data_IF_992894434427
#
_entry.id   IF_992894434427
#
_cell.length_a   1.000
_cell.length_b   1.000
_cell.length_c   1.000
_cell.angle_alpha   90.00
_cell.angle_beta   90.00
_cell.angle_gamma   90.00
#
_symmetry.space_group_name_H-M   'P 1'
#
loop_
_entity.id
_entity.type
_entity.pdbx_description
1 polymer ?
#
# COMPACT_ATOMS: atom_id res chain seq x y z
N UNK A 1 -15.44 -35.85 -18.70
CA UNK A 1 -15.74 -36.11 -20.31
C UNK A 1 -14.89 -35.28 -20.95
N UNK A 2 -16.05 -35.75 -22.36
CA UNK A 2 -15.05 -35.31 -23.61
C UNK A 2 -16.17 -34.51 -24.38
N UNK A 3 -15.80 -33.45 -24.70
CA UNK A 3 -16.42 -32.41 -26.14
C UNK A 3 -15.26 -32.64 -27.25
N UNK A 4 -15.96 -32.29 -27.97
CA UNK A 4 -15.22 -32.29 -29.82
C UNK A 4 -16.16 -31.58 -30.40
N UNK A 5 -15.91 -30.41 -31.28
CA UNK A 5 -16.55 -30.00 -32.36
C UNK A 5 -17.25 -31.04 -33.35
N UNK A 6 -18.35 -30.69 -33.64
CA UNK A 6 -19.20 -31.08 -34.61
C UNK A 6 -18.79 -31.24 -35.78
N UNK A 7 -19.39 -32.34 -36.56
CA UNK A 7 -19.07 -32.16 -38.18
C UNK A 7 -18.94 -30.79 -38.98
N UNK A 8 -19.88 -30.43 -38.91
CA UNK A 8 -20.02 -29.21 -39.54
C UNK A 8 -19.36 -27.86 -39.20
N UNK A 9 -19.35 -27.51 -37.34
CA UNK A 9 -18.15 -26.65 -37.14
C UNK A 9 -16.72 -27.11 -36.73
N UNK A 10 -16.13 -28.36 -37.33
CA UNK A 10 -14.72 -29.04 -38.38
C UNK A 10 -14.65 -28.55 -39.41
N UNK A 11 -15.74 -27.65 -40.14
CA UNK A 11 -15.38 -27.34 -41.77
C UNK A 11 -15.26 -25.84 -41.62
N UNK A 12 -15.35 -25.08 -40.25
CA UNK A 12 -15.04 -23.48 -40.18
C UNK A 12 -14.40 -23.35 -39.06
N UNK A 13 -13.38 -24.28 -38.22
CA UNK A 13 -12.97 -23.97 -37.11
C UNK A 13 -11.89 -25.43 -37.07
N UNK A 14 -10.71 -25.20 -37.01
CA UNK A 14 -9.89 -26.39 -36.41
C UNK A 14 -10.82 -26.98 -35.50
N UNK A 15 -10.06 -28.79 -35.89
CA UNK A 15 -10.84 -29.89 -34.65
C UNK A 15 -9.84 -29.11 -33.62
N UNK A 16 -11.17 -29.34 -32.46
CA UNK A 16 -10.45 -29.15 -30.94
C UNK A 16 -11.53 -30.51 -30.43
N UNK A 17 -10.61 -30.50 -28.66
CA UNK A 17 -10.86 -31.59 -28.01
C UNK A 17 -10.81 -30.86 -26.39
N UNK A 18 -11.59 -30.96 -25.78
CA UNK A 18 -11.74 -30.96 -23.96
C UNK A 18 -11.73 -32.10 -23.43
N UNK A 19 -11.35 -32.45 -22.93
CA UNK A 19 -11.04 -33.41 -21.97
C UNK A 19 -11.69 -33.10 -20.37
N UNK A 20 -12.94 -33.01 -19.50
CA UNK A 20 -12.90 -32.80 -18.34
C UNK A 20 -13.12 -33.65 -17.53
N UNK A 21 -11.25 -34.01 -16.79
CA UNK A 21 -11.13 -35.29 -15.97
C UNK A 21 -11.19 -34.99 -14.32
N UNK A 22 -11.28 -35.94 -13.71
CA UNK A 22 -11.60 -35.38 -12.18
C UNK A 22 -10.19 -34.31 -11.64
N UNK A 23 -8.96 -34.53 -12.32
CA UNK A 23 -7.66 -33.22 -11.32
C UNK A 23 -7.45 -32.70 -12.60
N UNK A 24 -7.65 -32.79 -14.00
CA UNK A 24 -7.10 -31.84 -15.03
C UNK A 24 -8.20 -31.58 -16.05
N UNK A 25 -7.90 -30.75 -16.61
CA UNK A 25 -8.98 -30.55 -17.94
C UNK A 25 -7.59 -30.22 -18.65
N UNK A 26 -7.83 -30.35 -19.66
CA UNK A 26 -7.34 -31.12 -21.20
C UNK A 26 -8.11 -30.45 -21.91
N UNK A 27 -7.11 -29.46 -22.88
CA UNK A 27 -7.23 -29.18 -24.01
C UNK A 27 -7.10 -28.81 -25.33
N UNK A 28 -7.01 -29.54 -25.86
CA UNK A 28 -6.10 -29.82 -27.95
C UNK A 28 -6.74 -28.98 -28.71
N UNK A 29 -5.73 -28.51 -29.83
CA UNK A 29 -6.39 -27.51 -30.85
C UNK A 29 -5.07 -27.68 -31.80
N UNK A 30 -5.25 -28.06 -33.01
CA UNK A 30 -3.79 -28.01 -33.96
C UNK A 30 -2.32 -28.14 -33.20
N UNK A 31 -2.40 -29.68 -32.46
CA UNK A 31 -1.48 -30.52 -32.19
C UNK A 31 -0.76 -29.76 -31.01
N UNK A 32 -1.42 -28.25 -30.56
CA UNK A 32 -0.99 -27.97 -29.38
C UNK A 32 -1.99 -28.76 -28.41
N UNK A 33 -1.27 -29.18 -27.11
CA UNK A 33 -2.09 -29.84 -25.82
C UNK A 33 -1.94 -29.11 -24.73
N UNK A 34 -2.80 -28.01 -24.22
CA UNK A 34 -2.82 -27.59 -22.46
C UNK A 34 -3.13 -28.58 -21.90
N UNK A 35 -2.65 -28.88 -20.40
CA UNK A 35 -3.36 -29.23 -19.53
C UNK A 35 -3.24 -28.58 -18.30
N UNK A 36 -4.24 -28.37 -17.74
CA UNK A 36 -4.61 -27.53 -16.65
C UNK A 36 -5.19 -28.35 -15.09
N UNK A 37 -4.65 -28.39 -13.87
CA UNK A 37 -5.49 -28.76 -12.78
C UNK A 37 -6.23 -28.16 -12.46
N UNK A 38 -7.41 -28.56 -11.82
CA UNK A 38 -8.44 -27.82 -11.44
C UNK A 38 -8.21 -27.44 -10.35
N UNK A 39 -7.46 -27.61 -9.61
CA UNK A 39 -7.20 -27.09 -8.43
C UNK A 39 -6.60 -25.72 -8.57
N UNK A 40 -5.65 -25.42 -9.81
CA UNK A 40 -5.24 -24.03 -10.17
C UNK A 40 -6.09 -23.01 -10.89
N UNK A 41 -7.34 -23.32 -11.20
CA UNK A 41 -8.18 -22.64 -12.20
C UNK A 41 -9.01 -21.75 -11.04
N UNK A 42 -8.88 -20.24 -11.16
CA UNK A 42 -9.44 -19.20 -10.30
C UNK A 42 -10.94 -18.75 -10.34
N UNK A 43 -11.40 -18.53 -12.13
CA UNK A 43 -12.17 -17.82 -13.11
C UNK A 43 -12.21 -18.85 -13.83
N UNK A 44 -13.86 -18.80 -14.54
CA UNK A 44 -13.94 -19.50 -16.20
C UNK A 44 -14.88 -17.86 -16.08
N UNK A 45 -14.70 -17.81 -17.37
CA UNK A 45 -15.47 -16.49 -17.92
C UNK A 45 -15.88 -17.26 -19.49
N UNK A 46 -17.57 -17.11 -19.42
CA UNK A 46 -18.00 -17.51 -20.86
C UNK A 46 -18.42 -15.62 -21.43
N UNK A 47 -17.84 -15.88 -22.56
CA UNK A 47 -17.92 -14.22 -24.15
C UNK A 47 -18.75 -15.06 -25.13
N UNK A 48 -20.15 -14.21 -25.03
CA UNK A 48 -20.88 -14.62 -26.12
C UNK A 48 -20.51 -14.43 -27.34
N UNK A 49 -20.07 -15.22 -28.42
CA UNK A 49 -19.82 -14.68 -30.11
C UNK A 49 -21.29 -14.22 -30.99
N UNK A 50 -20.41 -14.16 -32.42
CA UNK A 50 -21.42 -13.20 -33.34
C UNK A 50 -22.20 -14.92 -34.10
N UNK A 51 -21.10 -15.57 -33.91
CA UNK A 51 -21.07 -17.35 -34.78
C UNK A 51 -20.42 -18.71 -33.69
N UNK A 52 -19.94 -18.29 -32.45
CA UNK A 52 -19.45 -18.92 -31.76
C UNK A 52 -18.94 -18.69 -30.36
N UNK A 53 -19.20 -18.95 -29.19
CA UNK A 53 -18.95 -18.45 -27.60
C UNK A 53 -17.45 -18.83 -27.74
N UNK A 54 -16.89 -18.45 -26.39
CA UNK A 54 -15.50 -18.82 -26.14
C UNK A 54 -15.70 -18.66 -24.69
N UNK A 55 -14.73 -19.94 -24.37
CA UNK A 55 -14.36 -20.15 -23.18
C UNK A 55 -13.18 -19.64 -22.32
N UNK A 56 -13.24 -18.80 -21.38
CA UNK A 56 -11.94 -18.63 -20.90
C UNK A 56 -11.71 -18.72 -19.35
N UNK A 57 -10.70 -19.69 -19.35
CA UNK A 57 -9.93 -20.34 -18.41
C UNK A 57 -8.80 -19.11 -17.15
N UNK A 58 -9.12 -18.63 -16.40
CA UNK A 58 -8.07 -17.90 -15.77
C UNK A 58 -7.17 -19.11 -14.30
N UNK A 59 -6.01 -19.25 -14.92
CA UNK A 59 -5.12 -19.76 -13.86
C UNK A 59 -4.69 -18.70 -13.13
N UNK A 60 -3.91 -18.68 -11.47
CA UNK A 60 -3.25 -18.32 -10.60
C UNK A 60 -1.81 -18.40 -11.91
N UNK A 61 -1.46 -17.23 -11.81
CA UNK A 61 0.28 -16.69 -12.51
C UNK A 61 0.27 -17.22 -13.65
N UNK A 62 -0.78 -17.22 -14.69
CA UNK A 62 -0.33 -17.81 -15.82
C UNK A 62 -1.29 -17.00 -16.74
N UNK A 63 -1.11 -16.78 -18.22
CA UNK A 63 -2.14 -16.13 -19.33
C UNK A 63 -3.26 -17.20 -19.52
N UNK A 64 -4.42 -16.28 -19.45
CA UNK A 64 -5.92 -16.88 -19.59
C UNK A 64 -5.52 -17.76 -20.77
N UNK A 65 -6.50 -19.34 -20.61
CA UNK A 65 -6.70 -20.12 -21.68
C UNK A 65 -7.75 -20.05 -21.95
N UNK A 66 -7.73 -19.34 -23.61
CA UNK A 66 -9.08 -19.60 -24.36
C UNK A 66 -9.45 -20.55 -24.95
N UNK A 67 -10.77 -21.17 -25.19
CA UNK A 67 -11.40 -22.28 -25.77
C UNK A 67 -12.23 -21.51 -26.18
N UNK A 68 -12.35 -21.82 -27.92
CA UNK A 68 -12.67 -20.75 -29.38
C UNK A 68 -13.53 -21.99 -29.78
N UNK A 69 -14.62 -21.29 -30.73
CA UNK A 69 -15.27 -22.62 -31.81
C UNK A 69 -16.12 -23.21 -31.01
N UNK A 70 -17.14 -23.01 -29.68
CA UNK A 70 -17.84 -23.40 -28.80
C UNK A 70 -19.47 -23.30 -29.15
N UNK A 71 -20.21 -23.70 -29.40
CA UNK A 71 -21.66 -23.68 -29.48
C UNK A 71 -21.91 -23.42 -27.90
N UNK A 72 -23.27 -22.08 -27.97
CA UNK A 72 -23.23 -22.03 -26.45
C UNK A 72 -23.90 -23.08 -25.20
N UNK A 73 -24.29 -23.91 -25.76
CA UNK A 73 -24.65 -25.20 -25.51
C UNK A 73 -23.70 -25.71 -24.80
N UNK A 74 -22.38 -26.28 -25.76
CA UNK A 74 -21.07 -26.66 -25.23
C UNK A 74 -20.53 -26.16 -24.58
N UNK A 75 -20.29 -24.46 -24.83
CA UNK A 75 -19.82 -23.66 -23.61
C UNK A 75 -20.32 -23.57 -22.15
N UNK A 76 -21.60 -23.78 -22.20
CA UNK A 76 -22.46 -24.03 -20.82
C UNK A 76 -21.50 -25.24 -20.08
N UNK A 77 -21.73 -26.37 -20.65
CA UNK A 77 -21.82 -27.82 -20.47
C UNK A 77 -20.41 -27.83 -19.83
N UNK A 78 -19.49 -27.22 -20.36
CA UNK A 78 -17.78 -27.35 -20.12
C UNK A 78 -17.88 -26.70 -19.11
N UNK A 79 -18.48 -25.48 -18.97
CA UNK A 79 -18.25 -24.11 -17.83
C UNK A 79 -18.69 -25.12 -16.38
N UNK A 80 -19.81 -25.78 -16.66
CA UNK A 80 -20.26 -26.41 -15.51
C UNK A 80 -19.88 -27.70 -14.87
N UNK A 81 -19.38 -28.51 -16.16
CA UNK A 81 -18.13 -29.69 -16.07
C UNK A 81 -17.05 -29.07 -15.28
N UNK A 82 -15.75 -28.04 -15.66
CA UNK A 82 -15.08 -27.95 -14.78
C UNK A 82 -15.27 -27.25 -13.73
N UNK A 83 -16.25 -26.36 -13.34
CA UNK A 83 -16.75 -25.86 -11.93
C UNK A 83 -17.33 -26.85 -11.11
N UNK A 84 -17.88 -28.44 -11.62
CA UNK A 84 -18.06 -29.41 -10.52
C UNK A 84 -16.57 -29.99 -9.97
N UNK A 85 -16.09 -30.29 -11.19
CA UNK A 85 -14.68 -30.90 -11.21
C UNK A 85 -13.44 -29.72 -10.13
N UNK A 86 -13.75 -28.93 -10.06
CA UNK A 86 -13.03 -28.14 -9.39
C UNK A 86 -13.38 -27.97 -8.19
N UNK A 87 -14.85 -27.94 -7.60
CA UNK A 87 -15.43 -27.60 -6.54
C UNK A 87 -15.02 -29.28 -5.82
N UNK A 88 -15.51 -30.59 -6.75
CA UNK A 88 -14.66 -31.60 -5.97
C UNK A 88 -13.52 -32.08 -5.53
N UNK A 89 -12.41 -31.44 -6.41
CA UNK A 89 -11.18 -31.22 -6.13
C UNK A 89 -10.95 -30.78 -5.06
N UNK A 90 -11.29 -29.32 -4.45
CA UNK A 90 -11.30 -28.45 -3.68
C UNK A 90 -11.38 -29.36 -2.27
N UNK A 91 -12.67 -29.88 -2.37
CA UNK A 91 -13.58 -30.64 -1.40
C UNK A 91 -12.36 -32.03 -0.84
N UNK A 92 -12.13 -32.53 -1.79
CA UNK A 92 -11.29 -33.60 -1.73
C UNK A 92 -9.72 -33.01 -0.95
N UNK A 93 -9.13 -32.04 -1.54
CA UNK A 93 -8.01 -31.69 -0.53
C UNK A 93 -8.26 -31.07 1.10
N UNK A 94 -9.65 -30.59 1.02
CA UNK A 94 -10.08 -30.26 2.54
C UNK A 94 -9.88 -31.90 3.06
N UNK A 95 -10.57 -32.71 2.88
CA UNK A 95 -10.93 -34.11 3.29
C UNK A 95 -9.23 -34.67 3.87
N UNK A 96 -8.24 -34.48 2.42
CA UNK A 96 -6.96 -34.95 2.10
C UNK A 96 -6.33 -34.43 3.59
N UNK A 97 -6.09 -33.07 3.61
CA UNK A 97 -5.39 -32.66 4.52
C UNK A 97 -6.08 -32.04 6.00
N UNK A 98 -6.90 -33.21 6.44
CA UNK A 98 -7.92 -32.38 7.38
C UNK A 98 -6.81 -32.32 9.35
N UNK A 99 -5.93 -33.15 9.16
CA UNK A 99 -5.24 -32.68 10.16
C UNK A 99 -4.02 -31.71 9.96
N UNK A 100 -4.21 -31.52 9.03
CA UNK A 100 -3.16 -29.85 8.82
C UNK A 100 -4.24 -28.47 8.84
N UNK A 101 -5.83 -29.19 8.79
CA UNK A 101 -6.98 -28.36 8.99
C UNK A 101 -6.75 -27.72 10.39
N UNK A 102 -7.16 -28.98 11.05
CA UNK A 102 -7.28 -28.90 12.80
C UNK A 102 -6.23 -27.99 13.20
N UNK A 103 -4.86 -28.18 13.13
CA UNK A 103 -3.58 -27.59 13.57
C UNK A 103 -3.43 -26.24 13.34
N UNK A 104 -4.16 -25.96 12.18
CA UNK A 104 -4.72 -24.35 11.76
C UNK A 104 -5.45 -23.72 12.02
N UNK A 105 -6.62 -24.33 12.73
CA UNK A 105 -7.82 -23.84 13.61
C UNK A 105 -7.53 -23.62 14.71
N UNK A 106 -6.82 -24.62 15.45
CA UNK A 106 -6.29 -24.87 16.56
C UNK A 106 -5.05 -23.66 16.44
N UNK A 107 -4.46 -22.77 15.92
CA UNK A 107 -3.72 -22.05 15.51
C UNK A 107 -4.42 -20.44 15.52
N UNK A 108 -4.88 -20.46 14.57
CA UNK A 108 -6.30 -18.95 14.91
C UNK A 108 -6.73 -18.88 16.05
N UNK A 109 -7.44 -20.22 16.49
CA UNK A 109 -7.98 -20.09 17.88
C UNK A 109 -7.31 -19.11 19.04
N UNK A 110 -6.28 -19.58 18.85
CA UNK A 110 -4.85 -19.57 19.80
C UNK A 110 -4.76 -17.46 19.34
N UNK A 111 -4.42 -17.64 18.17
CA UNK A 111 -4.18 -16.06 17.67
C UNK A 111 -5.45 -15.05 18.28
N UNK A 112 -6.65 -15.96 17.98
CA UNK A 112 -8.04 -14.68 18.19
C UNK A 112 -7.54 -14.15 19.68
N UNK A 113 -7.11 -15.52 21.15
CA UNK A 113 -7.34 -14.70 22.14
C UNK A 113 -5.93 -13.72 22.67
N UNK A 114 -5.05 -13.77 21.87
CA UNK A 114 -3.83 -12.91 22.03
C UNK A 114 -4.45 -11.71 22.74
N UNK A 115 -3.82 -10.72 23.49
CA UNK A 115 -3.72 -9.37 24.49
C UNK A 115 -3.55 -8.27 22.94
N UNK A 116 -3.37 -8.36 21.82
CA UNK A 116 -3.04 -7.21 20.88
C UNK A 116 -3.61 -7.37 19.55
N UNK A 117 -3.55 -6.44 18.86
CA UNK A 117 -4.42 -5.92 17.76
C UNK A 117 -3.80 -6.45 16.96
N UNK A 118 -4.90 -7.43 15.77
CA UNK A 118 -4.12 -8.72 15.02
C UNK A 118 -4.53 -7.61 13.66
N UNK A 119 -3.82 -7.58 13.25
CA UNK A 119 -3.53 -7.09 11.90
C UNK A 119 -4.20 -7.81 10.99
N UNK A 120 -3.74 -7.47 9.84
CA UNK A 120 -4.24 -7.96 8.69
C UNK A 120 -3.52 -9.04 7.68
N UNK A 121 -1.93 -8.96 7.86
CA UNK A 121 -0.73 -9.95 8.03
C UNK A 121 -0.53 -10.82 8.70
N UNK A 122 -1.53 -10.64 9.60
CA UNK A 122 -1.42 -11.89 10.76
C UNK A 122 -2.20 -12.69 10.63
N UNK A 123 -3.35 -12.73 9.63
CA UNK A 123 -4.31 -13.54 8.98
C UNK A 123 -3.71 -14.16 8.12
N UNK A 124 -2.99 -13.18 7.27
CA UNK A 124 -2.03 -13.74 6.00
C UNK A 124 -1.09 -14.81 6.68
N UNK A 125 -0.37 -14.74 7.77
CA UNK A 125 0.47 -15.48 7.84
C UNK A 125 0.01 -16.79 8.62
N UNK A 126 -1.04 -16.52 9.10
CA UNK A 126 -1.89 -18.01 9.43
C UNK A 126 -2.45 -18.55 8.49
N UNK A 127 -2.71 -18.20 7.35
CA UNK A 127 -3.12 -18.59 6.09
C UNK A 127 -2.53 -19.22 5.38
N UNK A 128 -1.19 -18.76 5.03
CA UNK A 128 0.11 -19.48 4.53
C UNK A 128 0.83 -20.19 5.64
N UNK A 129 0.63 -20.59 6.90
CA UNK A 129 1.09 -21.44 7.55
C UNK A 129 0.42 -22.90 7.35
N UNK A 130 -0.32 -23.39 6.75
CA UNK A 130 -0.97 -24.04 5.92
C UNK A 130 -1.46 -23.88 4.18
N UNK A 131 -0.09 -23.77 3.28
CA UNK A 131 -0.36 -23.45 2.15
C UNK A 131 -1.26 -24.24 1.47
N UNK A 132 -1.64 -25.36 1.25
CA UNK A 132 -2.43 -26.35 0.63
C UNK A 132 -3.64 -26.04 1.13
N UNK A 133 -4.02 -25.74 2.59
CA UNK A 133 -5.26 -25.53 2.96
C UNK A 133 -5.72 -23.89 2.67
N UNK A 134 -5.11 -23.03 2.99
CA UNK A 134 -4.85 -21.19 2.52
C UNK A 134 -5.10 -21.34 1.01
N UNK A 135 -4.58 -22.08 -0.30
CA UNK A 135 -4.97 -21.71 -1.39
C UNK A 135 -6.32 -22.61 -1.65
N UNK A 136 -6.70 -23.32 -0.87
CA UNK A 136 -8.09 -24.04 -0.96
C UNK A 136 -8.88 -22.80 -0.61
N UNK A 137 -8.93 -22.96 0.76
CA UNK A 137 -10.31 -21.46 1.11
C UNK A 137 -9.95 -20.21 0.21
N UNK A 138 -8.43 -20.09 -0.12
CA UNK A 138 -8.72 -18.49 -0.96
C UNK A 138 -9.39 -18.84 -2.26
N UNK A 139 -9.54 -20.14 -3.03
CA UNK A 139 -9.97 -20.32 -4.44
C UNK A 139 -11.33 -19.97 -4.52
N UNK A 140 -12.28 -18.58 -5.50
CA UNK A 140 -13.22 -18.41 -5.77
C UNK A 140 -14.26 -19.49 -5.50
N UNK A 141 -14.26 -20.66 -6.19
CA UNK A 141 -15.31 -21.90 -5.84
C UNK A 141 -15.36 -22.96 -5.19
N UNK A 142 -14.67 -22.73 -3.86
CA UNK A 142 -14.44 -22.95 -2.50
C UNK A 142 -15.96 -22.59 -2.03
N UNK A 143 -16.88 -23.65 -1.61
CA UNK A 143 -18.03 -22.91 -0.62
C UNK A 143 -18.18 -24.15 0.65
N UNK A 144 -17.90 -23.86 1.91
CA UNK A 144 -18.03 -24.34 3.18
C UNK A 144 -19.12 -25.50 3.07
N UNK A 145 -20.32 -24.90 2.11
CA UNK A 145 -21.77 -26.01 2.19
C UNK A 145 -21.51 -27.16 1.73
N UNK A 146 -20.30 -27.48 1.11
CA UNK A 146 -20.21 -28.55 -0.04
C UNK A 146 -19.63 -29.48 0.77
N UNK A 147 -18.74 -29.36 2.03
CA UNK A 147 -18.00 -29.94 2.92
C UNK A 147 -18.97 -31.03 3.38
N UNK A 148 -18.61 -32.15 4.10
CA UNK A 148 -19.29 -32.80 5.00
C UNK A 148 -19.63 -31.99 6.34
N UNK A 149 -20.50 -32.49 7.01
CA UNK A 149 -21.33 -31.87 8.22
C UNK A 149 -20.11 -31.21 9.25
N UNK A 150 -19.31 -32.78 9.46
CA UNK A 150 -18.30 -31.98 10.42
C UNK A 150 -16.79 -31.16 10.32
N UNK A 151 -16.57 -31.04 9.14
CA UNK A 151 -15.26 -29.92 8.70
C UNK A 151 -16.48 -28.80 8.31
N UNK A 152 -17.24 -28.98 7.87
CA UNK A 152 -18.65 -27.06 7.66
C UNK A 152 -18.11 -26.63 8.95
N UNK A 153 -18.60 -27.72 10.11
CA UNK A 153 -18.49 -26.75 11.35
C UNK A 153 -17.56 -26.37 11.83
N UNK A 154 -16.37 -26.96 11.63
CA UNK A 154 -14.74 -26.56 12.15
C UNK A 154 -14.47 -25.42 10.76
N UNK A 155 -14.76 -25.29 10.31
CA UNK A 155 -14.08 -24.22 9.23
C UNK A 155 -15.09 -23.30 8.54
N UNK A 156 -16.61 -23.26 9.15
CA UNK A 156 -17.18 -21.94 8.84
C UNK A 156 -17.01 -20.87 9.87
N UNK A 157 -16.22 -20.91 11.16
CA UNK A 157 -15.81 -19.86 11.75
C UNK A 157 -14.97 -18.66 11.64
N UNK A 158 -14.17 -19.60 10.33
CA UNK A 158 -13.15 -18.64 9.61
C UNK A 158 -12.80 -18.79 8.59
N UNK A 159 -13.84 -19.22 7.54
CA UNK A 159 -13.94 -18.74 6.02
C UNK A 159 -14.27 -16.89 6.21
N UNK A 160 -15.41 -16.73 7.97
CA UNK A 160 -15.20 -15.14 7.52
C UNK A 160 -14.26 -14.53 8.27
N UNK A 161 -13.21 -14.71 8.82
CA UNK A 161 -11.96 -14.15 8.84
C UNK A 161 -11.28 -13.95 7.29
N UNK A 162 -11.28 -14.91 6.84
CA UNK A 162 -10.64 -14.82 5.20
C UNK A 162 -11.42 -13.85 4.65
N UNK A 163 -12.06 -13.10 4.66
CA UNK A 163 -12.70 -12.25 3.87
C UNK A 163 -12.09 -10.93 4.13
N UNK A 164 -11.62 -10.03 3.01
CA UNK A 164 -11.19 -8.61 3.53
C UNK A 164 -11.52 -7.38 4.48
N UNK A 165 -13.02 -8.02 4.20
CA UNK A 165 -14.27 -6.80 5.31
C UNK A 165 -14.48 -7.63 6.67
N UNK A 166 -13.69 -8.84 7.23
CA UNK A 166 -14.19 -9.72 8.52
C UNK A 166 -14.94 -8.85 9.19
N UNK A 167 -15.48 -9.26 9.69
CA UNK A 167 -16.48 -8.17 10.61
C UNK A 167 -16.18 -9.36 11.59
N UNK A 168 -16.27 -10.65 11.46
CA UNK A 168 -15.27 -11.31 12.84
C UNK A 168 -14.30 -10.57 13.42
N UNK A 169 -13.07 -10.40 12.55
CA UNK A 169 -11.97 -10.06 13.12
C UNK A 169 -12.24 -8.35 13.58
N UNK A 170 -12.89 -7.82 12.82
CA UNK A 170 -13.50 -5.90 13.16
C UNK A 170 -13.77 -6.25 14.50
N UNK A 171 -14.84 -6.78 15.19
CA UNK A 171 -15.61 -7.06 16.43
C UNK A 171 -14.39 -7.48 17.64
N UNK A 172 -13.75 -8.65 17.18
CA UNK A 172 -12.68 -8.82 18.17
C UNK A 172 -11.39 -7.56 18.39
N UNK A 173 -11.31 -6.83 17.17
CA UNK A 173 -10.18 -5.65 17.11
C UNK A 173 -10.88 -4.77 17.89
N UNK A 174 -11.95 -4.85 17.94
CA UNK A 174 -12.71 -3.48 18.49
C UNK A 174 -13.04 -3.55 20.38
N UNK A 175 -13.35 -5.02 20.39
CA UNK A 175 -13.16 -5.49 22.20
C UNK A 175 -11.57 -5.16 22.66
N UNK A 176 -10.58 -5.73 21.73
CA UNK A 176 -9.34 -5.17 22.25
C UNK A 176 -8.87 -4.19 22.56
N UNK A 177 -9.22 -2.89 21.40
CA UNK A 177 -8.86 -1.55 21.37
C UNK A 177 -9.39 -1.15 22.85
N UNK A 178 -10.67 -1.55 23.15
CA UNK A 178 -12.20 -0.81 24.45
C UNK A 178 -10.96 -1.26 25.31
N UNK A 179 -10.91 -2.88 25.40
CA UNK A 179 -9.75 -3.65 26.66
C UNK A 179 -8.42 -2.67 26.85
N UNK A 180 -7.36 -2.24 25.78
CA UNK A 180 -6.42 -2.02 26.01
C UNK A 180 -6.43 -0.44 26.17
N UNK A 181 -7.67 0.52 26.08
CA UNK A 181 -7.61 1.94 26.25
C UNK A 181 -7.77 2.15 27.81
N UNK A 182 -8.38 0.95 28.36
CA UNK A 182 -8.61 0.97 30.02
C UNK A 182 -7.14 0.61 30.71
N UNK A 183 -7.02 -0.41 29.99
CA UNK A 183 -5.68 -1.18 30.51
C UNK A 183 -4.40 0.02 30.52
N UNK A 184 -4.03 0.71 29.13
CA UNK A 184 -3.33 1.80 29.42
C UNK A 184 -3.73 3.04 29.70
N UNK A 185 -4.76 3.03 30.43
CA UNK A 185 -5.17 4.62 30.58
C UNK A 185 -4.20 5.53 31.61
N UNK A 186 -3.65 4.91 32.93
CA UNK A 186 -2.52 5.50 33.70
C UNK A 186 -1.36 5.92 32.53
N UNK A 187 -0.99 5.08 31.94
CA UNK A 187 -0.01 5.51 30.46
C UNK A 187 -0.01 6.73 30.02
N UNK A 188 -1.30 6.69 29.19
CA UNK A 188 -1.76 7.63 28.49
C UNK A 188 -1.85 9.40 28.74
N UNK A 189 -2.80 8.88 30.59
CA UNK A 189 -2.54 10.03 31.33
C UNK A 189 -1.62 10.64 31.15
N UNK A 190 -0.32 10.11 31.26
CA UNK A 190 0.86 10.68 31.81
C UNK A 190 2.08 10.97 30.49
N UNK A 191 1.41 11.17 29.24
CA UNK A 191 2.52 11.40 28.08
C UNK A 191 2.71 12.46 27.55
N UNK A 192 1.55 13.22 28.29
CA UNK A 192 1.60 14.70 27.68
C UNK A 192 0.67 15.90 28.91
N UNK A 193 0.84 16.85 28.63
CA UNK A 193 0.51 18.22 29.20
C UNK A 193 -0.86 17.67 29.75
N UNK A 194 -1.82 17.69 28.59
CA UNK A 194 -3.28 17.79 28.52
C UNK A 194 -3.88 16.26 27.85
N UNK A 195 -4.85 15.65 28.71
CA UNK A 195 -5.61 14.35 28.27
C UNK A 195 -5.43 13.82 26.46
N UNK A 196 -4.77 13.25 26.58
CA UNK A 196 -5.15 12.54 24.88
C UNK A 196 -6.53 12.44 24.87
N UNK A 197 -7.26 12.71 23.52
CA UNK A 197 -8.47 11.92 23.33
C UNK A 197 -8.70 10.75 22.99
N UNK A 198 -9.72 10.32 23.13
CA UNK A 198 -10.12 8.90 23.28
C UNK A 198 -9.82 8.33 21.59
N UNK A 199 -10.00 9.49 20.46
CA UNK A 199 -9.56 9.16 19.14
C UNK A 199 -8.04 9.08 19.03
N UNK A 200 -7.78 9.75 19.79
CA UNK A 200 -5.74 10.20 19.47
C UNK A 200 -5.47 8.59 20.52
N UNK A 201 -5.93 7.86 21.58
CA UNK A 201 -5.58 6.48 22.01
C UNK A 201 -6.10 5.99 21.57
N UNK A 202 -6.99 5.70 20.79
CA UNK A 202 -7.38 4.93 19.63
C UNK A 202 -6.55 4.62 18.99
N UNK A 203 -6.13 5.87 18.07
CA UNK A 203 -5.14 6.02 16.94
C UNK A 203 -4.03 5.45 17.42
N UNK A 204 -3.35 5.64 18.82
CA UNK A 204 -2.18 4.50 19.30
C UNK A 204 -2.40 3.20 18.99
N UNK A 205 -3.41 2.29 19.85
CA UNK A 205 -3.73 1.75 19.92
C UNK A 205 -3.85 0.43 18.81
N UNK A 206 -4.90 0.70 17.42
CA UNK A 206 -4.89 0.20 16.77
C UNK A 206 -3.63 -0.18 15.72
N UNK A 207 -3.39 -1.23 15.28
CA UNK A 207 -1.79 -1.21 15.15
C UNK A 207 -1.95 -2.84 13.76
N UNK A 208 -2.50 -1.92 12.79
CA UNK A 208 -2.74 -2.73 11.22
C UNK A 208 -1.35 -2.65 10.47
N UNK A 209 -1.18 -3.08 9.70
CA UNK A 209 0.02 -2.59 8.55
C UNK A 209 0.23 -1.77 8.42
N UNK A 210 -0.52 -0.99 8.09
CA UNK A 210 -0.30 0.40 7.71
C UNK A 210 -2.04 1.39 8.41
N UNK A 211 -1.31 2.70 9.04
CA UNK A 211 -2.26 3.53 9.87
C UNK A 211 -2.35 4.76 8.93
N UNK A 212 -3.34 5.17 8.34
CA UNK A 212 -3.07 6.43 8.20
C UNK A 212 -4.08 7.34 8.88
N UNK A 213 -3.63 8.31 9.27
CA UNK A 213 -4.13 9.18 10.71
C UNK A 213 -4.95 10.13 9.64
N UNK A 214 -6.02 10.93 9.44
CA UNK A 214 -6.35 12.01 9.23
C UNK A 214 -6.94 13.08 10.18
N UNK A 215 -5.84 13.73 10.44
CA UNK A 215 -6.23 14.91 11.53
C UNK A 215 -6.25 16.89 11.07
N UNK A 216 -7.31 17.12 11.73
CA UNK A 216 -7.29 18.52 11.06
C UNK A 216 -5.91 19.59 11.68
N UNK A 217 -5.06 20.44 11.42
CA UNK A 217 -4.90 21.34 11.97
C UNK A 217 -4.83 21.66 13.77
N UNK A 218 -3.67 21.89 14.53
CA UNK A 218 -4.35 21.86 16.05
C UNK A 218 -4.96 20.43 16.64
N UNK A 219 -4.93 19.16 15.71
CA UNK A 219 -5.42 17.64 16.05
C UNK A 219 -4.54 17.23 17.45
N UNK A 220 -3.75 17.36 17.70
CA UNK A 220 -2.67 16.79 18.27
C UNK A 220 -2.01 15.81 17.34
N UNK A 221 -1.37 15.85 16.35
CA UNK A 221 -0.91 14.81 15.55
C UNK A 221 0.40 14.06 16.19
N UNK A 222 1.30 15.30 16.40
CA UNK A 222 2.25 14.97 17.02
C UNK A 222 2.45 14.14 18.28
N UNK A 223 1.30 14.28 19.47
CA UNK A 223 0.92 13.52 20.72
C UNK A 223 0.61 12.37 20.25
N UNK A 224 -0.30 11.95 19.18
CA UNK A 224 -0.70 11.11 18.75
C UNK A 224 -0.01 10.11 18.04
N UNK A 225 1.35 10.35 17.53
CA UNK A 225 3.12 9.72 17.26
C UNK A 225 3.62 9.36 19.05
N UNK A 226 4.00 10.31 19.76
CA UNK A 226 4.23 10.21 20.65
C UNK A 226 3.35 8.94 21.40
N UNK A 227 2.66 9.05 21.79
CA UNK A 227 0.93 8.09 22.31
C UNK A 227 1.32 6.50 21.51
N UNK A 228 1.53 6.51 20.27
CA UNK A 228 1.48 5.20 19.65
C UNK A 228 3.40 4.85 20.04
N UNK A 229 4.40 5.42 19.88
CA UNK A 229 5.40 5.16 20.31
C UNK A 229 5.51 4.67 21.84
N UNK A 230 4.78 5.07 22.93
CA UNK A 230 5.03 4.50 24.07
C UNK A 230 4.23 3.53 23.98
N UNK A 231 2.70 3.45 23.75
CA UNK A 231 2.23 2.14 23.57
C UNK A 231 2.89 1.11 22.93
N UNK A 232 3.29 1.08 21.62
CA UNK A 232 4.35 0.05 21.36
C UNK A 232 5.32 -0.52 22.06
N UNK A 233 5.97 0.59 22.56
CA UNK A 233 7.18 0.48 24.01
C UNK A 233 6.69 -0.82 24.68
N UNK A 234 5.27 -0.04 25.68
CA UNK A 234 4.95 -0.32 26.95
C UNK A 234 4.33 -1.54 26.62
N UNK A 235 3.59 -2.05 25.68
CA UNK A 235 3.09 -3.19 25.60
C UNK A 235 4.02 -4.85 25.12
N UNK A 236 5.33 -4.19 24.74
CA UNK A 236 6.40 -4.96 24.23
C UNK A 236 6.32 -5.25 22.66
N UNK A 237 5.31 -4.92 21.95
CA UNK A 237 5.23 -5.45 21.05
C UNK A 237 6.67 -4.96 19.75
N UNK A 238 7.03 -3.48 20.29
CA UNK A 238 8.39 -3.18 19.98
C UNK A 238 9.46 -2.54 20.56
N UNK A 239 10.55 -2.73 20.19
CA UNK A 239 11.93 -2.55 21.14
C UNK A 239 12.27 -0.94 20.71
N UNK A 240 12.77 -0.12 21.32
CA UNK A 240 13.04 1.43 20.82
C UNK A 240 14.16 1.25 19.36
N UNK A 241 14.64 0.12 19.40
CA UNK A 241 15.49 -0.03 18.47
C UNK A 241 14.65 -0.88 17.27
N UNK A 242 13.42 -0.82 17.24
CA UNK A 242 12.89 -1.38 15.94
C UNK A 242 11.53 -0.06 15.84
N UNK A 243 11.85 1.25 16.50
CA UNK A 243 11.00 2.09 15.83
C UNK A 243 11.82 2.98 15.33
N UNK A 244 11.82 3.68 14.18
CA UNK A 244 11.95 5.19 13.17
C UNK A 244 11.03 6.09 13.37
N UNK A 245 11.33 7.13 13.84
CA UNK A 245 10.21 8.45 13.77
C UNK A 245 10.70 9.11 12.74
N UNK A 246 10.24 10.15 12.02
CA UNK A 246 10.52 10.64 10.89
C UNK A 246 9.56 12.47 11.12
N UNK A 247 10.34 12.91 10.82
CA UNK A 247 9.90 14.27 10.23
C UNK A 247 10.16 15.11 9.30
N UNK A 248 9.05 16.52 8.43
CA UNK A 248 9.06 16.68 7.80
C UNK A 248 10.74 17.94 7.50
N UNK A 249 10.53 18.69 8.12
CA UNK A 249 11.85 19.82 8.69
C UNK A 249 12.39 19.11 9.83
N UNK A 250 13.38 20.33 10.16
CA UNK A 250 14.24 20.50 11.73
C UNK A 250 13.33 20.38 12.70
N UNK A 251 12.63 21.61 12.67
CA UNK A 251 12.05 22.03 14.09
C UNK A 251 10.98 21.00 14.52
N UNK A 252 9.98 20.39 13.50
CA UNK A 252 9.47 19.06 14.26
C UNK A 252 10.25 18.13 14.50
N UNK A 253 11.16 17.92 13.69
CA UNK A 253 11.94 16.93 14.38
C UNK A 253 12.41 17.14 16.04
N UNK A 254 12.99 18.45 15.79
CA UNK A 254 13.45 18.75 17.62
C UNK A 254 12.42 18.67 18.22
N UNK A 255 10.98 19.17 18.46
CA UNK A 255 9.79 19.27 18.63
C UNK A 255 9.55 17.76 19.16
N UNK A 256 9.36 16.60 18.36
CA UNK A 256 9.54 15.60 18.23
C UNK A 256 10.22 14.96 19.11
N UNK A 257 11.47 15.33 18.90
CA UNK A 257 13.16 14.61 19.71
C UNK A 257 12.70 14.90 21.45
N UNK A 258 12.28 15.74 21.92
CA UNK A 258 12.21 16.47 23.25
C UNK A 258 11.19 15.55 23.80
N UNK A 259 9.71 15.40 23.33
CA UNK A 259 8.87 14.43 23.41
C UNK A 259 9.09 13.15 23.89
N UNK A 260 9.80 12.06 22.78
CA UNK A 260 10.40 10.97 22.97
C UNK A 260 11.60 10.98 24.06
N UNK A 261 12.18 12.18 24.71
CA UNK A 261 13.16 11.97 25.53
C UNK A 261 12.06 11.86 26.98
N UNK A 262 11.31 12.39 26.82
CA UNK A 262 10.21 12.62 27.96
C UNK A 262 9.42 11.03 28.49
N UNK A 263 9.41 10.08 27.50
CA UNK A 263 9.19 9.24 27.92
C UNK A 263 10.10 7.93 28.54
N UNK A 264 11.15 8.44 28.95
CA UNK A 264 12.17 7.84 29.81
C UNK A 264 12.27 8.25 30.99
N UNK A 265 11.55 6.99 31.89
CA UNK A 265 10.89 7.14 33.37
C UNK A 265 9.59 7.32 33.59
N UNK A 266 9.01 7.35 32.12
CA UNK A 266 7.04 6.88 32.34
C UNK A 266 6.57 5.76 31.29
N UNK A 267 8.07 5.14 31.01
CA UNK A 267 7.53 4.03 29.99
C UNK A 267 8.18 2.71 30.42
N UNK A 268 7.73 1.66 31.35
CA UNK A 268 8.79 1.09 31.82
C UNK A 268 10.12 0.19 30.82
N UNK A 269 9.43 0.03 29.86
CA UNK A 269 10.03 -0.64 28.74
C UNK A 269 11.37 0.14 27.98
N UNK A 270 11.37 1.39 28.11
CA UNK A 270 12.30 2.20 27.27
C UNK A 270 13.82 2.43 27.82
N UNK A 271 14.30 1.40 27.21
CA UNK A 271 16.03 0.61 27.53
C UNK A 271 16.99 2.05 27.01
N UNK A 272 16.08 2.35 25.66
CA UNK A 272 17.34 2.86 24.53
C UNK A 272 16.82 4.36 24.10
N UNK A 273 17.06 5.67 24.08
CA UNK A 273 16.68 6.54 23.58
C UNK A 273 16.10 5.93 21.68
N UNK A 274 14.58 7.09 21.84
CA UNK A 274 14.21 6.99 20.01
C UNK A 274 14.75 8.24 19.76
N UNK A 275 15.58 8.22 18.24
CA UNK A 275 15.64 9.94 17.84
C UNK A 275 14.83 9.83 16.47
N UNK A 276 14.29 11.02 16.64
CA UNK A 276 13.52 11.51 15.14
C UNK A 276 14.28 12.02 14.49
N UNK A 277 14.14 11.57 13.12
CA UNK A 277 15.43 11.96 12.38
C UNK A 277 14.26 12.51 10.85
N UNK A 278 15.28 13.76 10.06
CA UNK A 278 14.65 14.01 9.30
C UNK A 278 14.88 13.00 7.69
N UNK A 279 14.25 13.08 6.67
CA UNK A 279 14.28 12.47 5.54
C UNK A 279 15.99 12.56 4.88
N UNK A 280 16.14 13.87 5.02
CA UNK A 280 17.82 14.04 4.72
C UNK A 280 18.33 13.66 5.73
N UNK A 281 18.52 13.90 6.71
CA UNK A 281 19.17 12.94 8.05
C UNK A 281 19.38 11.26 7.96
N UNK A 282 18.16 10.88 7.72
CA UNK A 282 18.32 9.34 7.57
C UNK A 282 18.78 8.78 6.02
N UNK A 283 19.00 9.58 5.07
CA UNK A 283 19.08 9.28 3.85
C UNK A 283 20.86 9.15 3.76
N UNK A 284 21.36 10.72 4.84
CA UNK A 284 22.91 10.74 4.62
C UNK A 284 23.39 9.43 5.66
N UNK A 285 23.03 9.11 6.92
CA UNK A 285 23.20 7.87 7.54
C UNK A 285 23.21 6.57 6.96
N UNK A 286 22.21 5.90 5.93
CA UNK A 286 21.91 5.10 5.55
C UNK A 286 23.53 5.00 4.43
N UNK A 287 23.70 6.28 3.54
CA UNK A 287 24.65 6.60 2.76
C UNK A 287 25.72 5.83 3.57
N UNK A 288 26.19 6.66 4.67
CA UNK A 288 27.37 6.89 5.47
C UNK A 288 28.05 5.26 5.88
N UNK A 289 26.46 4.42 6.35
CA UNK A 289 26.55 3.01 6.91
C UNK A 289 26.97 2.13 5.49
N UNK A 290 26.36 2.11 4.31
CA UNK A 290 26.73 1.90 3.47
C UNK A 290 28.44 1.69 2.73
N UNK A 291 28.37 2.97 2.55
CA UNK A 291 29.82 3.69 1.88
C UNK A 291 30.95 3.64 2.90
N UNK A 292 30.82 3.27 4.05
CA UNK A 292 31.78 3.40 5.22
C UNK A 292 32.07 5.18 5.41
N UNK A 293 32.03 6.09 4.51
CA UNK A 293 31.65 7.43 4.85
C UNK A 293 30.43 8.34 4.82
N UNK A 294 30.54 9.41 5.23
CA UNK A 294 29.77 10.52 4.96
C UNK A 294 29.98 10.90 3.82
N UNK A 295 28.96 11.83 3.14
CA UNK A 295 28.67 11.97 1.63
C UNK A 295 29.80 13.56 2.41
N UNK A 296 29.97 14.10 1.65
CA UNK A 296 30.60 15.67 2.00
C UNK A 296 29.48 16.54 1.02
N UNK A 297 28.92 17.44 1.61
CA UNK A 297 27.75 18.52 1.05
C UNK A 297 28.87 19.34 0.68
N UNK A 298 28.69 19.81 -0.37
CA UNK A 298 29.48 21.04 -1.15
C UNK A 298 28.84 22.29 0.46
N UNK A 299 29.62 22.85 0.67
CA UNK A 299 29.58 24.27 1.90
C UNK A 299 28.55 25.18 1.05
N UNK A 300 28.38 25.41 -0.19
CA UNK A 300 27.60 26.54 -1.15
C UNK A 300 25.66 25.64 -0.96
N UNK A 301 25.52 24.11 -0.37
CA UNK A 301 24.39 23.57 -0.07
C UNK A 301 24.02 23.88 0.91
N UNK A 302 25.21 23.83 2.11
CA UNK A 302 24.95 24.25 3.52
C UNK A 302 25.02 25.59 3.51
N UNK A 303 25.07 26.69 2.90
CA UNK A 303 25.32 27.59 3.18
C UNK A 303 24.34 28.87 3.68
N UNK A 304 24.35 29.97 4.47
CA UNK A 304 23.43 30.65 5.00
C UNK A 304 23.32 31.58 4.08
N UNK A 305 21.23 32.05 3.61
CA UNK A 305 20.85 32.84 2.35
C UNK A 305 21.98 33.88 2.25
N UNK A 306 22.26 34.78 3.41
CA UNK A 306 23.58 36.00 3.39
C UNK A 306 24.82 35.35 2.64
N UNK A 307 25.32 34.34 3.00
CA UNK A 307 26.45 34.02 2.33
C UNK A 307 26.39 33.68 1.00
N UNK A 308 25.15 33.33 0.30
CA UNK A 308 25.04 32.92 -0.96
C UNK A 308 24.44 33.60 -1.69
N UNK A 309 23.68 34.71 -1.26
CA UNK A 309 23.21 36.26 -1.68
C UNK A 309 25.07 36.83 -2.02
N UNK A 310 25.70 37.01 -1.35
CA UNK A 310 27.40 37.52 -1.52
C UNK A 310 28.00 36.89 -1.98
N UNK A 311 27.59 35.31 -1.98
CA UNK A 311 28.56 34.93 -3.75
C UNK A 311 27.76 35.05 -4.90
N UNK A 312 26.44 34.96 -4.84
CA UNK A 312 25.89 35.07 -6.60
C UNK A 312 25.78 36.76 -6.83
N UNK A 313 26.39 37.48 -5.90
CA UNK A 313 26.30 38.83 -6.04
C UNK A 313 27.70 39.03 -6.72
N UNK A 314 29.15 38.44 -5.91
CA UNK A 314 30.13 38.42 -6.51
C UNK A 314 30.44 37.70 -7.75
N UNK A 315 29.86 36.65 -7.82
CA UNK A 315 29.72 35.61 -9.48
C UNK A 315 28.83 36.40 -10.53
N UNK A 316 27.77 37.22 -10.23
CA UNK A 316 27.47 37.98 -11.29
C UNK A 316 28.33 39.32 -11.58
N UNK A 317 29.06 39.91 -10.63
CA UNK A 317 29.79 40.95 -10.74
C UNK A 317 31.16 40.82 -11.66
N UNK A 318 31.95 39.36 -11.07
CA UNK A 318 32.62 39.13 -12.01
C UNK A 318 32.25 38.29 -13.74
N UNK A 319 31.37 38.22 -13.65
CA UNK A 319 30.73 37.40 -15.32
C UNK A 319 30.24 38.70 -15.96
N UNK A 320 29.90 39.63 -15.21
CA UNK A 320 28.98 40.64 -15.69
C UNK A 320 30.76 42.01 -16.67
N UNK A 321 31.61 41.22 -15.70
CA UNK A 321 33.04 42.00 -16.03
C UNK A 321 33.59 41.60 -17.43
N UNK A 322 33.75 40.15 -17.33
CA UNK A 322 34.87 39.16 -18.05
C UNK A 322 33.93 38.91 -18.94
N UNK A 323 32.26 38.62 -19.38
CA UNK A 323 31.94 38.13 -19.92
C UNK A 323 30.65 39.52 -20.80
N UNK A 324 31.17 40.19 -22.05
CA UNK A 324 30.34 40.77 -22.80
C UNK A 324 28.58 40.34 -23.21
N UNK A 325 28.44 39.01 -23.17
CA UNK A 325 27.26 38.07 -23.71
C UNK A 325 26.31 38.49 -22.47
N UNK A 326 27.30 37.72 -21.00
CA UNK A 326 26.60 37.71 -20.13
C UNK A 326 25.97 39.04 -19.46
N UNK A 327 26.85 39.93 -20.07
CA UNK A 327 26.78 41.45 -19.07
C UNK A 327 25.37 42.30 -19.76
N UNK A 328 25.71 41.86 -21.08
CA UNK A 328 24.41 42.43 -22.04
C UNK A 328 22.97 41.39 -22.13
N UNK A 329 22.76 40.16 -21.51
CA UNK A 329 21.51 39.26 -20.74
C UNK A 329 21.56 39.57 -19.44
N UNK A 330 22.46 40.65 -18.42
CA UNK A 330 21.82 40.79 -17.15
C UNK A 330 21.33 41.89 -17.37
N UNK A 331 21.65 43.11 -18.22
CA UNK A 331 21.24 43.96 -18.55
C UNK A 331 19.97 44.01 -19.05
N UNK A 332 19.73 43.52 -19.72
CA UNK A 332 17.91 42.87 -20.44
C UNK A 332 17.49 42.58 -19.42
N UNK A 333 17.79 41.80 -18.07
CA UNK A 333 17.40 40.63 -17.35
C UNK A 333 16.75 41.79 -16.62
N UNK A 334 17.65 43.03 -15.99
CA UNK A 334 17.65 43.91 -15.22
C UNK A 334 16.16 44.96 -15.66
N UNK A 335 16.28 45.28 -17.13
CA UNK A 335 15.39 46.04 -17.73
C UNK A 335 13.99 45.54 -18.09
N UNK A 336 14.26 44.49 -18.50
CA UNK A 336 12.89 43.62 -18.92
C UNK A 336 12.39 42.80 -17.67
N UNK A 337 12.58 42.14 -16.57
CA UNK A 337 11.84 41.24 -16.19
C UNK A 337 12.40 41.59 -14.42
N UNK A 338 13.24 42.84 -14.39
CA UNK A 338 13.09 43.62 -12.56
C UNK A 338 11.86 44.03 -11.87
N UNK A 339 10.78 44.28 -12.74
CA UNK A 339 9.55 44.64 -11.90
C UNK A 339 8.52 43.53 -12.64
N UNK A 340 7.76 42.50 -11.55
CA UNK A 340 6.90 41.47 -12.31
C UNK A 340 6.18 42.54 -12.89
N UNK A 341 5.62 42.03 -14.18
CA UNK A 341 4.60 42.13 -15.17
C UNK A 341 3.45 42.63 -14.56
N UNK A 342 2.59 43.56 -14.27
CA UNK A 342 1.09 43.67 -13.70
C UNK A 342 -0.22 42.85 -14.42
N UNK A 343 -0.24 41.99 -13.33
CA UNK A 343 -1.20 40.92 -13.27
C UNK A 343 -1.96 41.59 -14.91
N UNK A 344 -1.86 40.61 -15.86
CA UNK A 344 -2.57 40.96 -17.41
C UNK A 344 -4.09 41.00 -17.04
N UNK A 345 -5.26 40.26 -16.05
CA UNK A 345 -6.14 40.31 -15.38
C UNK A 345 -6.78 41.76 -15.08
N UNK A 346 -5.60 42.22 -14.80
CA UNK A 346 -5.68 43.98 -13.30
C UNK A 346 -5.62 44.71 -14.68
N UNK A 347 -5.57 44.46 -15.85
CA UNK A 347 -5.27 45.74 -16.97
C UNK A 347 -6.92 45.89 -17.54
N UNK A 348 -7.60 46.81 -17.30
CA UNK A 348 -8.61 47.24 -17.50
C UNK A 348 -9.13 48.39 -19.04
N UNK A 349 -7.53 48.75 -19.58
CA UNK A 349 -7.60 49.68 -20.25
C UNK A 349 -6.29 49.54 -21.53
N UNK A 350 -6.61 50.27 -22.33
CA UNK A 350 -4.96 50.35 -23.50
C UNK A 350 -3.85 50.88 -22.81
N UNK A 351 -4.58 52.02 -22.26
CA UNK A 351 -3.71 53.36 -21.58
C UNK A 351 -2.74 52.53 -20.20
N UNK A 352 -3.87 51.75 -19.76
CA UNK A 352 -3.28 51.16 -18.28
C UNK A 352 -1.81 49.80 -18.65
N UNK A 353 -2.12 49.14 -20.10
CA UNK A 353 -1.08 48.45 -20.70
C UNK A 353 0.17 48.71 -20.91
N UNK A 354 -0.08 50.30 -21.92
CA UNK A 354 1.01 50.81 -22.14
C UNK A 354 2.14 51.59 -20.99
N UNK A 355 1.78 51.69 -19.49
CA UNK A 355 2.20 52.20 -18.56
C UNK A 355 2.73 50.94 -17.96
N UNK A 356 2.24 49.70 -17.67
CA UNK A 356 3.01 48.79 -17.19
C UNK A 356 4.30 48.44 -17.81
N UNK A 357 4.11 48.74 -19.13
CA UNK A 357 5.39 48.18 -20.52
C UNK A 357 6.14 49.15 -20.53
N UNK A 358 6.44 50.52 -19.84
CA UNK A 358 7.73 51.57 -20.44
C UNK A 358 8.36 52.31 -18.95
N UNK A 359 9.77 52.08 -18.85
CA UNK A 359 10.45 52.91 -17.78
C UNK A 359 10.24 53.98 -18.02
N UNK A 360 9.68 54.34 -16.75
CA UNK A 360 9.54 55.66 -16.19
C UNK A 360 10.87 56.69 -15.74
N UNK A 361 11.14 57.70 -16.45
CA UNK A 361 12.03 58.83 -16.19
C UNK A 361 13.33 58.88 -17.23
N UNK A 362 13.62 59.16 -18.42
CA UNK A 362 14.42 59.66 -18.81
C UNK A 362 13.97 60.94 -20.22
N UNK A 363 13.85 61.52 -20.13
CA UNK A 363 13.55 62.74 -21.26
C UNK A 363 12.30 63.33 -20.62
N UNK A 364 13.07 65.06 -20.39
CA UNK A 364 12.72 65.87 -19.94
C UNK A 364 13.71 66.81 -19.04
N UNK A 365 14.33 67.64 -19.79
CA UNK A 365 15.42 68.54 -19.44
C UNK A 365 16.81 69.43 -20.48
N UNK A 366 15.78 69.76 -21.73
CA UNK A 366 16.46 71.00 -22.42
C UNK A 366 15.10 71.56 -22.77
N UNK A 367 14.91 72.24 -21.68
CA UNK A 367 14.23 73.88 -22.40
C UNK A 367 14.11 74.66 -20.97
#
# INVERSE_FOLDING_TARGET
MKYTNGLLSALFTDRWKVETGDKHIVYTKKGTRVRIANLDIHEIRLHTGIIWDKLTIVVSGQPPTGIEGLSSETAKNISADITKNVKRCLVGQIQKHQSALSDAMSRIHLLMEEKRYLAHADIRRWIRSAPDIGKTLANPFFSADELPNQIQSLIRPYTELIAPDSRKLKVRNEKFVEWALDYYDELFGKLEKYPLTDEQRRSAVINEDRNLLIAAAGSGKSSTIIAKVAYLVESGLAKTSDILVLAYNKDAQLEIDERLQNLKGTVANFKRPIKAKTFHSLGLEIIANVEGEKPSISQLASATKSRLARLFTKLIEELTKQDPVFAANWRNFHVLYKVPSADLDSIKTIRGYCLTSAPMEQISGIA
#
